data_IF_667997498645
#
_entry.id   IF_667997498645
#
_cell.length_a   1.000
_cell.length_b   1.000
_cell.length_c   1.000
_cell.angle_alpha   90.00
_cell.angle_beta   90.00
_cell.angle_gamma   90.00
#
_symmetry.space_group_name_H-M   'P 1'
#
loop_
_entity.id
_entity.type
_entity.pdbx_description
1 polymer ?
#
# COMPACT_ATOMS: atom_id res chain seq x y z
N UNK A 1 8.39 -53.93 5.92
CA UNK A 1 6.89 -54.22 6.17
C UNK A 1 6.59 -54.07 7.85
N UNK A 2 5.96 -53.03 8.25
CA UNK A 2 5.45 -51.97 10.27
C UNK A 2 6.24 -51.37 10.39
N UNK A 3 5.94 -50.67 11.07
CA UNK A 3 4.97 -49.77 11.56
C UNK A 3 5.91 -48.32 12.11
N UNK A 4 6.20 -47.20 11.58
CA UNK A 4 5.18 -46.29 12.12
C UNK A 4 5.11 -45.83 13.31
N UNK A 5 5.58 -44.37 13.60
CA UNK A 5 5.05 -42.98 14.69
C UNK A 5 6.18 -42.84 15.58
N UNK A 6 6.26 -41.23 15.64
CA UNK A 6 7.11 -40.90 16.66
C UNK A 6 7.01 -38.97 15.99
N UNK A 7 6.58 -38.62 15.11
CA UNK A 7 5.74 -37.78 15.64
C UNK A 7 7.19 -36.39 16.68
N UNK A 8 7.76 -35.80 15.92
CA UNK A 8 7.53 -34.10 15.85
C UNK A 8 8.20 -33.31 14.60
N UNK A 9 6.98 -32.83 13.71
CA UNK A 9 7.06 -31.83 12.70
C UNK A 9 6.30 -31.12 12.91
N UNK A 10 7.57 -30.06 13.83
CA UNK A 10 6.83 -28.96 13.64
C UNK A 10 7.04 -28.00 12.88
N UNK A 11 6.58 -28.33 11.11
CA UNK A 11 6.80 -28.00 10.36
C UNK A 11 6.01 -26.73 10.19
N UNK A 12 6.20 -25.52 10.53
CA UNK A 12 5.52 -24.38 10.18
C UNK A 12 6.18 -23.93 9.13
N UNK A 13 6.07 -24.43 8.11
CA UNK A 13 6.28 -23.90 6.16
C UNK A 13 4.69 -22.97 6.83
N UNK A 14 5.59 -21.59 6.60
CA UNK A 14 4.46 -20.85 6.32
C UNK A 14 4.06 -20.49 4.73
N UNK A 15 2.90 -21.18 4.95
CA UNK A 15 2.62 -21.20 3.45
C UNK A 15 2.47 -19.66 2.61
N UNK A 16 3.47 -19.32 2.48
CA UNK A 16 3.50 -17.88 1.34
C UNK A 16 2.59 -18.52 -0.05
N UNK A 17 1.82 -18.33 0.07
CA UNK A 17 0.46 -18.24 -0.98
C UNK A 17 0.62 -17.32 -1.39
N UNK A 18 1.24 -17.35 -2.56
CA UNK A 18 2.12 -15.97 -3.64
C UNK A 18 0.79 -16.32 -4.43
N UNK A 19 -0.30 -15.66 -4.20
CA UNK A 19 -1.55 -15.39 -4.74
C UNK A 19 -0.78 -14.38 -6.00
N UNK A 20 -0.52 -14.90 -7.05
CA UNK A 20 0.20 -13.95 -7.65
C UNK A 20 -0.68 -13.03 -9.05
N UNK A 21 -0.48 -11.92 -9.10
CA UNK A 21 -1.03 -10.78 -9.82
C UNK A 21 -2.28 -10.40 -10.00
N UNK A 22 -3.05 -10.07 -9.41
CA UNK A 22 -4.08 -9.22 -9.33
C UNK A 22 -4.92 -8.83 -8.01
N UNK A 23 -4.78 -9.75 -6.90
CA UNK A 23 -5.47 -9.36 -5.47
C UNK A 23 -4.93 -8.19 -4.98
N UNK A 24 -6.08 -8.55 -3.74
CA UNK A 24 -5.91 -7.20 -2.74
C UNK A 24 -5.17 -7.58 -1.30
N UNK A 25 -3.88 -7.84 -1.80
CA UNK A 25 -2.47 -7.96 -0.73
C UNK A 25 -1.57 -6.27 -0.79
N UNK A 26 -1.04 -6.39 0.42
CA UNK A 26 -0.48 -5.02 0.72
C UNK A 26 0.48 -4.29 -0.35
N UNK A 27 1.38 -4.84 -0.96
CA UNK A 27 2.18 -4.71 -2.33
C UNK A 27 1.64 -4.37 -3.36
N UNK A 28 0.24 -5.28 -3.60
CA UNK A 28 -0.27 -5.05 -5.02
C UNK A 28 -1.13 -3.65 -5.08
N UNK A 29 -1.22 -3.40 -3.43
CA UNK A 29 -2.46 -1.99 -3.46
C UNK A 29 -1.69 -0.97 -3.15
N UNK A 30 -0.15 -0.92 -2.72
CA UNK A 30 0.80 -0.26 -2.78
C UNK A 30 0.95 -0.03 -4.32
N UNK A 31 1.45 -1.31 -4.93
CA UNK A 31 1.79 -0.82 -6.42
C UNK A 31 0.64 0.06 -7.03
N UNK A 32 -0.36 -0.30 -7.37
CA UNK A 32 -1.75 0.14 -8.20
C UNK A 32 -1.78 1.82 -7.50
N UNK A 33 -1.53 2.40 -5.90
CA UNK A 33 -1.23 3.35 -5.16
C UNK A 33 0.09 4.22 -5.72
N UNK A 34 1.17 3.76 -5.86
CA UNK A 34 2.20 4.17 -6.11
C UNK A 34 1.79 4.85 -8.23
N UNK A 35 1.41 3.42 -8.63
CA UNK A 35 1.17 3.68 -10.08
C UNK A 35 0.71 4.35 -10.30
N UNK A 36 -0.86 5.06 -9.64
CA UNK A 36 -1.62 6.35 -9.89
C UNK A 36 -1.20 7.59 -9.61
N UNK A 37 -0.37 7.28 -8.66
CA UNK A 37 0.72 8.66 -8.22
C UNK A 37 1.87 8.87 -9.11
N UNK A 38 2.31 8.15 -9.59
CA UNK A 38 3.08 7.76 -11.08
C UNK A 38 2.38 8.65 -12.23
N UNK A 39 1.57 8.25 -12.15
CA UNK A 39 0.44 8.64 -13.62
C UNK A 39 -0.40 9.86 -13.44
N UNK A 40 0.05 10.53 -12.14
CA UNK A 40 -0.43 11.78 -11.75
C UNK A 40 -2.38 11.64 -11.17
N UNK A 41 -2.70 10.66 -11.49
CA UNK A 41 -4.27 9.79 -11.72
C UNK A 41 -4.44 10.25 -10.09
N UNK A 42 -4.57 11.12 -9.17
CA UNK A 42 -5.08 11.23 -7.70
C UNK A 42 -5.87 10.59 -7.01
N UNK A 43 -7.24 10.97 -8.36
CA UNK A 43 -8.71 10.26 -8.25
C UNK A 43 -8.93 9.09 -7.98
N UNK A 44 -7.78 7.99 -8.57
CA UNK A 44 -7.49 6.91 -8.57
C UNK A 44 -6.45 6.41 -7.19
N UNK A 45 -5.69 6.71 -6.98
CA UNK A 45 -4.99 7.28 -5.81
C UNK A 45 -6.18 7.29 -4.65
N UNK A 46 -7.02 7.89 -4.41
CA UNK A 46 -7.34 8.09 -3.23
C UNK A 46 -8.54 6.96 -3.14
N UNK A 47 -8.70 6.37 -3.98
CA UNK A 47 -9.70 4.87 -4.16
C UNK A 47 -8.92 4.13 -3.04
N UNK A 48 -7.49 4.07 -2.88
CA UNK A 48 -6.85 2.95 -2.14
C UNK A 48 -6.93 3.65 -0.64
N UNK A 49 -6.88 4.45 -0.21
CA UNK A 49 -6.33 5.20 1.31
C UNK A 49 -7.62 4.56 2.01
N UNK A 50 -7.08 4.50 3.16
CA UNK A 50 -8.14 4.64 3.86
C UNK A 50 -9.05 6.12 4.43
N UNK A 51 -10.13 6.02 3.96
CA UNK A 51 -11.20 7.25 4.68
C UNK A 51 -11.64 6.80 5.85
N UNK A 52 -11.81 6.98 7.06
CA UNK A 52 -12.30 6.71 8.35
C UNK A 52 -13.78 7.39 7.91
N UNK A 53 -15.50 6.47 7.60
CA UNK A 53 -16.16 6.82 7.45
C UNK A 53 -16.79 8.14 8.90
N UNK A 54 -17.16 8.65 8.59
CA UNK A 54 -18.02 9.77 9.65
C UNK A 54 -19.46 9.78 9.27
N UNK A 55 -20.53 9.94 10.51
CA UNK A 55 -21.71 9.66 10.04
C UNK A 55 -21.56 10.99 9.32
N UNK A 56 -22.85 11.40 8.64
CA UNK A 56 -23.53 11.95 7.78
C UNK A 56 -22.22 12.83 6.43
N UNK A 57 -21.16 12.25 6.85
CA UNK A 57 -19.80 13.11 5.64
C UNK A 57 -20.10 12.06 4.14
N UNK A 58 -20.17 13.12 3.25
CA UNK A 58 -20.02 12.57 1.77
C UNK A 58 -18.53 11.94 1.17
N UNK A 59 -18.75 11.05 1.56
CA UNK A 59 -17.42 10.32 0.92
C UNK A 59 -16.67 10.43 -0.16
N UNK A 60 -17.92 10.74 -1.00
CA UNK A 60 -17.29 10.84 -2.17
C UNK A 60 -16.78 12.63 -2.72
N UNK A 61 -17.19 13.64 -1.66
CA UNK A 61 -16.65 14.54 -1.45
C UNK A 61 -15.12 14.49 -1.11
N UNK A 62 -15.48 14.17 -0.01
CA UNK A 62 -13.98 13.65 1.12
C UNK A 62 -12.69 13.06 0.12
N UNK A 63 -13.20 12.33 -0.80
CA UNK A 63 -12.01 11.73 -1.56
C UNK A 63 -11.91 13.12 -2.74
N UNK A 64 -12.59 13.57 -3.22
CA UNK A 64 -12.50 14.94 -4.17
C UNK A 64 -11.25 15.50 -3.58
N UNK A 65 -11.54 16.19 -2.40
CA UNK A 65 -11.05 16.88 -1.39
C UNK A 65 -9.57 16.49 -1.32
N UNK A 66 -9.19 15.54 -1.08
CA UNK A 66 -7.95 14.54 -0.44
C UNK A 66 -7.54 14.51 -2.16
N UNK A 67 -8.26 13.94 -3.36
CA UNK A 67 -7.41 14.32 -4.53
C UNK A 67 -6.73 15.62 -4.74
N UNK A 68 -7.41 16.62 -4.90
CA UNK A 68 -7.00 18.02 -4.74
C UNK A 68 -6.04 18.37 -3.87
N UNK A 69 -6.21 17.85 -2.96
CA UNK A 69 -5.07 18.40 -1.76
C UNK A 69 -3.70 17.33 -2.12
N UNK A 70 -3.94 16.23 -2.48
CA UNK A 70 -2.90 15.86 -3.22
C UNK A 70 -1.88 16.39 -4.50
N UNK A 71 -2.66 16.34 -5.24
CA UNK A 71 -2.62 17.22 -6.30
C UNK A 71 -1.76 18.38 -6.16
N UNK A 72 -2.03 19.18 -5.56
CA UNK A 72 -1.43 20.63 -4.99
C UNK A 72 0.22 20.37 -4.78
N UNK A 73 -0.11 19.29 -3.04
CA UNK A 73 1.38 19.20 -2.87
C UNK A 73 2.06 18.17 -3.36
N UNK A 74 1.93 17.49 -4.76
CA UNK A 74 2.51 16.85 -5.20
C UNK A 74 3.10 18.23 -6.73
N UNK A 75 2.14 19.48 -7.08
CA UNK A 75 2.88 20.01 -7.54
C UNK A 75 3.93 20.83 -7.07
N UNK A 76 3.35 20.83 -5.42
CA UNK A 76 4.71 21.92 -4.96
C UNK A 76 6.00 20.90 -4.58
N UNK A 77 6.18 19.63 -4.31
CA UNK A 77 7.08 18.90 -3.88
C UNK A 77 7.58 17.93 -4.97
N UNK A 78 6.90 17.46 -5.67
CA UNK A 78 8.14 16.71 -7.05
C UNK A 78 8.15 17.21 -7.89
N UNK A 79 7.63 18.83 -8.59
CA UNK A 79 8.02 19.49 -9.22
C UNK A 79 9.20 20.34 -9.30
N UNK A 80 9.47 20.58 -7.78
CA UNK A 80 10.88 20.63 -7.50
C UNK A 80 12.37 20.11 -7.41
N UNK A 81 11.51 18.76 -7.49
CA UNK A 81 12.56 17.49 -7.44
C UNK A 81 12.46 17.15 -8.96
N UNK A 82 12.13 17.98 -10.04
CA UNK A 82 12.17 17.33 -11.29
C UNK A 82 11.37 16.44 -11.75
N UNK A 83 10.35 15.90 -10.57
CA UNK A 83 8.98 14.88 -10.50
C UNK A 83 8.81 13.67 -10.30
N UNK A 84 8.30 12.96 -10.34
CA UNK A 84 8.48 11.27 -10.15
C UNK A 84 8.99 10.76 -11.41
N UNK A 85 10.11 9.85 -11.08
CA UNK A 85 10.73 9.35 -12.38
C UNK A 85 9.91 7.40 -11.83
N UNK A 86 10.26 6.64 -10.61
CA UNK A 86 9.79 5.73 -10.89
C UNK A 86 9.95 5.66 -9.47
N UNK A 87 9.27 4.08 -9.05
CA UNK A 87 9.16 3.36 -7.75
C UNK A 87 9.69 2.06 -7.81
N UNK A 88 10.33 1.25 -6.83
CA UNK A 88 10.72 -0.37 -6.48
C UNK A 88 9.84 -0.29 -4.72
N UNK A 89 9.18 -1.29 -5.17
CA UNK A 89 9.08 -2.02 -3.74
C UNK A 89 9.87 -3.29 -3.41
N UNK A 90 10.55 -2.79 -2.21
CA UNK A 90 11.72 -3.55 -1.46
C UNK A 90 11.16 -4.36 -0.51
N UNK A 91 10.28 -4.29 0.08
CA UNK A 91 10.00 -4.96 1.10
C UNK A 91 8.38 -4.86 1.76
N UNK A 92 7.57 -6.11 2.33
CA UNK A 92 6.74 -6.28 2.78
C UNK A 92 6.43 -7.00 4.43
N UNK A 93 5.89 -6.36 5.28
CA UNK A 93 5.75 -6.96 6.28
C UNK A 93 4.26 -6.50 7.03
N UNK A 94 3.43 -7.81 7.18
CA UNK A 94 1.92 -8.14 7.90
C UNK A 94 2.28 -8.42 9.11
N UNK A 95 2.01 -8.09 9.91
CA UNK A 95 1.95 -7.59 11.63
C UNK A 95 1.77 -8.88 12.02
N UNK A 96 1.19 -9.45 13.14
CA UNK A 96 1.26 -10.44 13.68
C UNK A 96 -0.46 -10.96 13.90
N UNK A 97 -1.54 -9.61 13.94
CA UNK A 97 -2.39 -9.55 13.48
C UNK A 97 -3.19 -9.89 12.45
N UNK A 98 -2.33 -9.86 11.19
CA UNK A 98 -2.74 -9.71 9.78
C UNK A 98 -3.55 -8.95 9.19
N UNK A 99 -3.85 -8.01 10.19
CA UNK A 99 -4.63 -6.89 9.68
C UNK A 99 -3.85 -5.46 9.40
N UNK A 100 -2.45 -5.58 9.67
CA UNK A 100 -2.13 -3.93 9.22
C UNK A 100 -0.52 -4.78 8.73
N UNK A 101 -0.20 -3.70 8.16
CA UNK A 101 1.25 -4.22 7.16
C UNK A 101 1.88 -2.83 7.24
N UNK A 102 3.52 -2.69 6.76
CA UNK A 102 4.01 -1.89 5.76
C UNK A 102 4.58 -2.83 5.23
N UNK A 103 4.91 -1.78 3.71
CA UNK A 103 5.85 -2.14 2.25
C UNK A 103 6.36 -1.15 2.23
N UNK A 104 7.54 -1.37 2.32
CA UNK A 104 9.00 -0.28 1.74
C UNK A 104 9.04 -0.18 0.31
N UNK A 105 8.91 1.19 -0.13
CA UNK A 105 8.73 1.53 -1.24
C UNK A 105 10.10 2.42 -1.40
N UNK A 106 11.27 2.64 -2.47
CA UNK A 106 11.75 3.41 -3.24
C UNK A 106 11.35 3.92 -3.96
N UNK A 107 11.65 5.26 -3.81
CA UNK A 107 10.86 6.40 -5.14
C UNK A 107 12.03 7.29 -5.42
N UNK A 108 12.28 7.18 -6.95
CA UNK A 108 13.47 8.46 -8.02
C UNK A 108 12.58 9.48 -8.36
N UNK A 109 13.33 10.51 -7.65
CA UNK A 109 12.49 11.62 -8.60
C UNK A 109 13.60 11.97 -10.19
N UNK A 110 13.12 13.14 -10.86
CA UNK A 110 13.72 13.45 -11.81
C UNK A 110 14.93 13.79 -11.98
N UNK A 111 15.31 14.49 -10.18
CA UNK A 111 16.71 15.35 -10.51
C UNK A 111 17.66 13.87 -9.51
N UNK A 112 17.08 12.86 -9.81
CA UNK A 112 18.18 11.57 -9.44
C UNK A 112 18.07 11.60 -7.93
N UNK A 113 17.62 12.17 -6.85
CA UNK A 113 17.14 11.73 -5.68
C UNK A 113 16.68 10.74 -5.53
N UNK A 114 16.58 10.10 -4.48
CA UNK A 114 15.77 8.61 -4.02
C UNK A 114 15.13 9.16 -2.70
N UNK A 115 14.22 8.34 -2.44
CA UNK A 115 14.08 8.12 -1.23
C UNK A 115 13.28 6.79 -0.50
N UNK A 116 13.31 6.50 0.38
CA UNK A 116 12.78 4.84 1.02
C UNK A 116 11.87 5.57 2.17
N UNK A 117 10.41 5.09 1.85
CA UNK A 117 9.77 5.26 3.12
C UNK A 117 8.91 3.79 3.28
N UNK A 118 8.47 3.42 4.46
CA UNK A 118 7.59 2.70 4.89
C UNK A 118 5.96 3.08 4.78
N UNK A 119 5.28 2.82 3.36
CA UNK A 119 3.94 2.84 3.12
C UNK A 119 2.73 1.99 4.06
N UNK A 120 1.88 2.33 5.33
CA UNK A 120 1.77 1.68 5.96
C UNK A 120 0.08 1.04 5.18
N UNK A 121 -0.18 -0.26 5.62
CA UNK A 121 -1.62 0.12 5.20
C UNK A 121 -2.15 -0.94 5.97
N UNK A 122 -3.56 -0.97 6.47
CA UNK A 122 -4.92 -1.64 7.26
C UNK A 122 -5.71 -2.08 6.45
N UNK A 123 -6.16 -3.01 7.06
CA UNK A 123 -7.68 -3.38 6.17
C UNK A 123 -9.00 -2.69 6.71
N UNK A 124 -10.05 -2.42 6.02
CA UNK A 124 -11.32 -1.64 6.26
C UNK A 124 -12.17 -2.89 6.81
N UNK A 125 -13.38 -2.68 6.85
CA UNK A 125 -14.61 -3.40 7.23
C UNK A 125 -15.01 -4.38 6.56
N UNK A 126 -14.02 -3.87 5.20
CA UNK A 126 -14.63 -5.56 3.92
C UNK A 126 -13.50 -6.10 3.76
N UNK A 127 -12.27 -6.18 4.76
CA UNK A 127 -11.40 -6.80 4.78
C UNK A 127 -10.25 -6.50 3.85
N UNK A 128 -10.47 -5.71 2.92
CA UNK A 128 -9.67 -5.07 1.78
C UNK A 128 -8.82 -4.16 2.44
N UNK A 129 -7.30 -4.34 2.33
CA UNK A 129 -6.37 -3.63 2.24
C UNK A 129 -6.81 -1.96 1.91
N UNK A 130 -5.99 -0.99 2.25
CA UNK A 130 -5.59 0.19 2.59
C UNK A 130 -4.67 1.24 3.23
N UNK A 131 -4.15 1.87 2.27
CA UNK A 131 -3.06 3.28 2.82
C UNK A 131 -3.51 3.87 4.15
N UNK A 132 -3.18 3.47 4.66
CA UNK A 132 -2.98 3.89 6.79
C UNK A 132 -2.05 5.40 6.25
N UNK A 133 -3.06 6.53 5.96
CA UNK A 133 -2.06 7.73 5.89
C UNK A 133 -1.40 8.38 6.95
N UNK A 134 -2.18 7.98 8.46
CA UNK A 134 -2.04 8.43 10.02
C UNK A 134 -3.26 9.14 9.82
N UNK A 135 -3.63 8.57 11.22
CA UNK A 135 -4.55 10.10 11.56
C UNK A 135 -4.07 11.62 12.36
#
# INVERSE_FOLDING_TARGET
MKKLIGIMALMAALFIMTSCGGGNSPKAVTEKAMKALHDKNYDSFVEYIYITPKEGEDMEASKKMLSGMLQNKAEQTYAKKGGFKSYEVLDEKIDQSGDVAAVRVKTVYGDGSEKEEDVKLKKDEKGDWKLDMGK
#
